data_IF_057160601961
#
_entry.id   IF_057160601961
#
_cell.length_a   1.000
_cell.length_b   1.000
_cell.length_c   1.000
_cell.angle_alpha   90.00
_cell.angle_beta   90.00
_cell.angle_gamma   90.00
#
_symmetry.space_group_name_H-M   'P 1'
#
loop_
_entity.id
_entity.type
_entity.pdbx_description
1 polymer ?
#
# COMPACT_ATOMS: atom_id res chain seq x y z
N UNK A 1 -39.16 70.22 15.79
CA UNK A 1 -38.77 68.50 15.68
C UNK A 1 -39.76 67.98 14.54
N UNK A 2 -38.56 67.84 13.43
CA UNK A 2 -38.58 67.07 12.34
C UNK A 2 -37.97 65.80 12.57
N UNK A 3 -38.70 65.03 11.98
CA UNK A 3 -38.53 63.25 11.61
C UNK A 3 -37.05 63.55 10.69
N UNK A 4 -36.14 62.16 10.45
CA UNK A 4 -35.86 61.63 9.56
C UNK A 4 -34.93 60.17 9.95
N UNK A 5 -35.41 59.41 9.42
CA UNK A 5 -34.60 57.84 9.42
C UNK A 5 -34.11 57.39 8.61
N UNK A 6 -32.72 56.63 8.92
CA UNK A 6 -32.34 55.82 7.91
C UNK A 6 -31.76 54.72 9.07
N UNK A 7 -31.82 53.66 8.91
CA UNK A 7 -32.38 52.81 7.88
C UNK A 7 -31.89 51.23 7.65
N UNK A 8 -32.90 50.27 7.75
CA UNK A 8 -32.32 48.86 7.56
C UNK A 8 -31.53 48.02 8.03
N UNK A 9 -32.94 47.57 9.08
CA UNK A 9 -32.49 45.98 9.66
C UNK A 9 -33.33 45.20 9.08
N UNK A 10 -33.11 44.13 8.36
CA UNK A 10 -33.52 42.99 8.37
C UNK A 10 -33.36 42.26 6.80
N UNK A 11 -32.49 41.13 6.85
CA UNK A 11 -32.79 39.94 6.06
C UNK A 11 -31.79 38.67 6.82
N UNK A 12 -32.98 37.45 6.75
CA UNK A 12 -32.42 35.93 7.52
C UNK A 12 -31.32 35.23 6.43
N UNK A 13 -31.11 34.17 6.72
CA UNK A 13 -30.73 32.85 6.51
C UNK A 13 -29.28 33.01 5.88
N UNK A 14 -28.42 32.51 6.57
CA UNK A 14 -28.44 30.56 5.81
C UNK A 14 -27.20 29.85 6.92
N UNK A 15 -27.13 28.76 6.93
CA UNK A 15 -26.56 27.88 7.10
C UNK A 15 -25.23 27.48 7.63
N UNK A 16 -25.41 26.78 8.83
CA UNK A 16 -24.53 25.27 9.36
C UNK A 16 -23.25 25.59 8.41
N UNK A 17 -22.80 26.05 8.88
CA UNK A 17 -21.12 25.27 8.80
C UNK A 17 -20.44 23.96 9.40
N UNK A 18 -21.43 23.20 8.89
CA UNK A 18 -21.07 21.70 9.05
C UNK A 18 -20.16 21.82 7.49
N UNK A 19 -18.98 21.80 7.73
CA UNK A 19 -18.28 21.57 6.66
C UNK A 19 -17.80 19.96 6.93
N UNK A 20 -18.22 19.71 6.11
CA UNK A 20 -18.21 17.99 6.00
C UNK A 20 -16.29 17.82 6.39
N UNK A 21 -15.62 16.70 6.88
CA UNK A 21 -14.88 15.85 6.72
C UNK A 21 -14.78 15.36 5.18
N UNK A 22 -14.47 15.80 4.18
CA UNK A 22 -14.44 15.21 2.93
C UNK A 22 -14.30 13.80 3.20
N UNK A 23 -15.25 12.82 2.89
CA UNK A 23 -15.24 11.33 3.37
C UNK A 23 -13.88 10.86 2.71
N UNK A 24 -13.09 10.67 3.10
CA UNK A 24 -11.53 10.30 2.68
C UNK A 24 -11.44 8.53 3.33
N UNK A 25 -12.44 8.11 3.55
CA UNK A 25 -12.20 6.61 3.98
C UNK A 25 -12.93 5.48 2.74
N UNK A 26 -11.83 4.89 2.21
CA UNK A 26 -12.30 3.87 1.06
C UNK A 26 -12.79 2.73 1.86
N UNK A 27 -12.50 1.94 2.70
CA UNK A 27 -13.05 1.12 3.64
C UNK A 27 -12.81 1.41 4.97
N UNK A 28 -14.33 1.27 5.61
CA UNK A 28 -14.85 2.48 6.93
C UNK A 28 -14.70 0.80 7.68
N UNK A 29 -15.21 -0.47 7.56
CA UNK A 29 -14.90 -1.18 8.62
C UNK A 29 -13.83 -2.48 8.22
N UNK A 30 -13.79 -2.83 9.64
CA UNK A 30 -12.66 -4.54 8.92
C UNK A 30 -13.10 -5.44 8.50
N UNK A 31 -15.17 -5.41 8.48
CA UNK A 31 -15.55 -6.39 7.41
C UNK A 31 -15.47 -6.23 6.11
N UNK A 32 -15.72 -4.88 5.63
CA UNK A 32 -15.79 -4.56 4.47
C UNK A 32 -13.88 -4.41 3.68
N UNK A 33 -13.27 -4.47 4.93
CA UNK A 33 -11.47 -4.50 4.50
C UNK A 33 -11.67 -6.19 4.61
N UNK A 34 -12.04 -7.09 5.07
CA UNK A 34 -11.35 -8.55 5.11
C UNK A 34 -12.25 -8.88 4.02
N UNK A 35 -13.38 -8.59 3.63
CA UNK A 35 -14.17 -8.85 2.81
C UNK A 35 -13.44 -8.62 1.21
N UNK A 36 -12.82 -7.47 0.63
CA UNK A 36 -12.08 -7.09 0.04
C UNK A 36 -10.61 -8.19 -0.45
N UNK A 37 -10.42 -8.69 1.20
CA UNK A 37 -9.34 -8.53 1.05
C UNK A 37 -8.62 -10.39 0.71
N UNK A 38 -10.07 -10.90 1.36
CA UNK A 38 -10.33 -12.47 1.38
C UNK A 38 -10.43 -13.03 -0.21
N UNK A 39 -11.33 -11.73 -0.85
CA UNK A 39 -11.99 -12.16 -2.14
C UNK A 39 -11.02 -11.52 -3.19
N UNK A 40 -9.26 -11.31 -2.64
CA UNK A 40 -8.19 -10.50 -3.61
C UNK A 40 -8.08 -9.36 -4.35
N UNK A 41 -9.64 -8.71 -3.75
CA UNK A 41 -9.20 -7.20 -4.58
C UNK A 41 -8.09 -6.51 -3.57
N UNK A 42 -7.85 -6.80 -2.43
CA UNK A 42 -6.33 -5.88 -1.93
C UNK A 42 -5.59 -6.83 -2.19
N UNK A 43 -4.03 -5.86 -2.13
CA UNK A 43 -2.84 -6.49 -2.11
C UNK A 43 -1.75 -5.74 -1.11
N UNK A 44 -1.79 -7.01 -0.33
CA UNK A 44 -0.13 -6.57 0.64
C UNK A 44 0.83 -6.16 0.27
N UNK A 45 0.91 -4.91 0.28
CA UNK A 45 2.47 -4.65 -0.04
C UNK A 45 3.20 -4.17 0.58
N UNK A 46 3.54 -4.01 2.27
CA UNK A 46 3.51 -3.91 3.48
C UNK A 46 5.44 -4.58 3.17
N UNK A 47 5.43 -5.58 2.46
CA UNK A 47 6.75 -5.60 2.63
C UNK A 47 7.71 -5.37 1.35
N UNK A 48 6.87 -4.60 0.92
CA UNK A 48 7.76 -3.87 -0.59
C UNK A 48 7.86 -4.72 -1.99
N UNK A 49 8.32 -4.37 -3.09
CA UNK A 49 8.57 -5.58 -4.30
C UNK A 49 8.66 -4.50 -5.23
N UNK A 50 8.46 -4.93 -6.45
CA UNK A 50 8.49 -4.49 -8.03
C UNK A 50 6.91 -4.18 -7.77
N UNK A 51 5.90 -3.46 -8.11
CA UNK A 51 4.66 -3.64 -8.48
C UNK A 51 3.97 -3.80 -10.27
N UNK A 52 3.63 -4.94 -10.25
CA UNK A 52 3.33 -5.53 -11.59
C UNK A 52 1.54 -5.31 -11.41
N UNK A 53 1.31 -4.10 -12.47
CA UNK A 53 0.45 -3.94 -12.28
C UNK A 53 0.00 -2.95 -13.52
N UNK A 54 -1.27 -1.26 -13.77
CA UNK A 54 -1.40 -1.04 -14.79
C UNK A 54 -0.72 -0.01 -14.75
N UNK A 55 -0.15 0.88 -15.91
CA UNK A 55 0.24 2.61 -16.12
C UNK A 55 -0.68 3.43 -16.27
N UNK A 56 0.21 4.66 -15.90
CA UNK A 56 -0.86 5.76 -15.59
C UNK A 56 -2.13 5.59 -16.81
N UNK A 57 -1.28 5.56 -18.24
CA UNK A 57 -2.96 5.66 -19.47
C UNK A 57 -3.52 4.66 -18.99
N UNK A 58 -3.62 3.57 -18.13
CA UNK A 58 -4.79 2.44 -17.74
C UNK A 58 -5.47 2.10 -16.82
N UNK A 59 -5.18 3.57 -16.42
CA UNK A 59 -5.95 3.70 -14.82
C UNK A 59 -5.10 3.63 -13.75
N UNK A 60 -3.93 3.78 -13.17
CA UNK A 60 -3.34 3.50 -12.02
C UNK A 60 -3.71 2.43 -11.06
N UNK A 61 -3.14 2.41 -10.05
CA UNK A 61 -3.62 1.59 -9.32
C UNK A 61 -3.72 2.22 -7.84
N UNK A 62 -4.92 1.74 -7.06
CA UNK A 62 -5.46 2.90 -6.17
C UNK A 62 -4.42 2.13 -4.38
N UNK A 63 -3.88 3.27 -3.74
CA UNK A 63 -3.62 2.82 -2.97
C UNK A 63 -3.98 3.58 -1.18
N UNK A 64 -4.19 2.46 -0.15
CA UNK A 64 -4.42 2.74 0.89
C UNK A 64 -3.49 2.48 1.99
N UNK A 65 -3.88 3.39 3.12
CA UNK A 65 -3.04 3.33 4.04
C UNK A 65 -4.22 3.18 5.05
N UNK A 66 -3.83 1.98 6.07
CA UNK A 66 -4.02 2.23 8.06
C UNK A 66 -4.11 3.58 8.64
N UNK A 67 -4.97 3.80 8.70
CA UNK A 67 -5.52 4.99 9.62
C UNK A 67 -6.24 4.43 11.01
N UNK A 68 -5.66 5.00 12.42
CA UNK A 68 -6.51 5.26 13.22
C UNK A 68 -6.55 3.31 13.70
N UNK A 69 -7.65 3.23 14.85
CA UNK A 69 -7.89 1.69 15.14
C UNK A 69 -8.06 0.65 14.02
N UNK A 70 -8.21 -0.81 14.57
CA UNK A 70 -7.54 -1.99 13.63
C UNK A 70 -9.10 -1.83 12.51
N UNK A 71 -8.71 -1.98 11.03
CA UNK A 71 -9.17 -2.32 10.35
C UNK A 71 -9.80 -1.19 9.73
N UNK A 72 -9.46 0.14 9.91
CA UNK A 72 -9.95 1.77 9.16
C UNK A 72 -9.08 2.09 7.78
N UNK A 73 -9.50 2.45 7.11
CA UNK A 73 -7.78 2.63 5.79
C UNK A 73 -8.53 3.71 5.00
N UNK A 74 -7.80 4.21 4.75
CA UNK A 74 -7.93 5.97 4.00
C UNK A 74 -6.91 5.49 2.56
N UNK A 75 -7.64 6.69 1.85
CA UNK A 75 -6.95 6.47 0.67
C UNK A 75 -5.84 7.56 0.57
N UNK A 76 -4.58 6.71 -0.13
CA UNK A 76 -2.82 7.61 -0.49
C UNK A 76 -3.33 8.02 -1.51
N UNK A 77 -3.79 8.20 -2.60
CA UNK A 77 -2.88 8.41 -4.00
C UNK A 77 -3.56 6.71 -4.95
N UNK A 78 -2.86 7.14 -5.87
CA UNK A 78 -2.75 6.15 -6.90
C UNK A 78 -1.16 5.66 -7.04
N UNK A 79 -0.79 4.84 -7.71
CA UNK A 79 0.43 4.50 -8.36
C UNK A 79 0.60 3.76 -9.52
N UNK A 80 1.20 3.36 -9.90
CA UNK A 80 2.07 3.02 -11.32
C UNK A 80 2.72 1.13 -11.08
N UNK A 81 2.46 0.64 -12.52
CA UNK A 81 3.24 -0.58 -13.03
C UNK A 81 4.75 -0.31 -12.82
N UNK A 82 5.59 -1.12 -12.50
CA UNK A 82 6.76 -0.86 -12.80
C UNK A 82 7.31 0.01 -11.37
N UNK A 83 6.72 1.05 -10.73
CA UNK A 83 7.29 1.46 -9.20
C UNK A 83 7.64 0.28 -8.69
N UNK A 84 8.81 0.52 -8.08
CA UNK A 84 8.86 -0.53 -6.62
C UNK A 84 8.33 0.30 -4.91
N UNK A 85 8.48 -0.68 -4.35
CA UNK A 85 7.92 -0.31 -3.09
C UNK A 85 8.81 -0.76 -1.95
N UNK A 86 9.37 -0.15 -0.76
CA UNK A 86 10.42 -0.52 0.20
C UNK A 86 9.35 -1.05 1.19
N UNK A 87 10.06 -1.95 1.81
CA UNK A 87 9.05 -2.17 3.38
C UNK A 87 9.37 -0.90 4.08
N UNK A 88 8.62 -0.65 5.22
CA UNK A 88 8.72 0.59 5.93
C UNK A 88 10.26 0.67 6.68
N UNK A 89 10.35 -0.53 7.41
CA UNK A 89 12.08 -0.49 7.85
C UNK A 89 13.24 -0.47 7.06
N UNK A 90 13.05 -1.18 5.87
CA UNK A 90 14.14 -0.79 4.13
C UNK A 90 14.17 1.17 4.26
N UNK A 91 13.07 1.43 4.29
CA UNK A 91 12.53 2.97 4.13
C UNK A 91 13.21 3.82 5.23
N UNK A 92 13.21 3.82 6.57
CA UNK A 92 14.08 4.34 7.59
C UNK A 92 15.57 3.70 7.97
N UNK A 93 15.56 2.72 7.25
CA UNK A 93 16.94 2.36 6.87
C UNK A 93 17.69 3.38 6.13
N UNK A 94 16.93 3.07 5.16
CA UNK A 94 17.93 3.37 3.82
C UNK A 94 17.17 4.77 3.41
N UNK A 95 16.86 5.99 3.31
CA UNK A 95 16.29 7.08 3.80
C UNK A 95 16.74 7.67 2.46
N UNK A 96 18.19 8.41 2.96
CA UNK A 96 19.03 8.97 2.40
C UNK A 96 19.33 8.56 0.55
N UNK A 97 19.50 7.49 1.22
CA UNK A 97 19.75 6.65 -0.37
C UNK A 97 18.72 6.55 -1.58
N UNK A 98 17.37 6.00 -1.13
CA UNK A 98 16.14 6.18 -1.47
C UNK A 98 16.08 8.13 -2.19
N UNK A 99 16.64 7.98 -1.21
CA UNK A 99 16.26 9.48 -1.79
C UNK A 99 17.09 10.11 -3.26
N UNK A 100 18.39 9.60 -2.82
CA UNK A 100 19.23 10.09 -4.18
C UNK A 100 18.67 9.20 -5.08
N UNK A 101 18.43 8.56 -4.77
CA UNK A 101 18.01 7.31 -6.42
C UNK A 101 16.47 7.52 -6.49
N UNK A 102 15.74 7.86 -6.15
CA UNK A 102 14.51 8.98 -6.56
C UNK A 102 14.90 9.93 -7.24
N UNK A 103 15.87 10.73 -6.82
CA UNK A 103 15.99 12.15 -7.23
C UNK A 103 16.64 11.98 -8.44
N UNK A 104 17.32 11.06 -9.05
CA UNK A 104 17.92 10.93 -10.31
C UNK A 104 17.24 10.58 -11.61
N UNK A 105 17.06 12.04 -12.20
CA UNK A 105 16.76 12.29 -13.27
C UNK A 105 17.19 11.66 -14.74
N UNK A 106 18.23 11.24 -14.51
CA UNK A 106 19.17 11.07 -15.97
C UNK A 106 18.15 10.01 -16.79
N UNK A 107 17.77 10.02 -18.09
CA UNK A 107 17.01 9.21 -18.88
C UNK A 107 17.68 8.16 -18.51
N UNK A 108 16.33 7.04 -18.81
CA UNK A 108 16.58 5.57 -18.65
C UNK A 108 15.65 4.75 -19.58
N UNK A 109 16.41 4.64 -20.88
CA UNK A 109 15.42 3.91 -22.02
C UNK A 109 15.82 2.35 -22.16
N UNK A 110 16.05 1.53 -20.60
CA UNK A 110 16.13 0.33 -20.44
C UNK A 110 15.04 -0.05 -20.01
N UNK A 111 14.53 -1.18 -20.28
CA UNK A 111 13.02 -2.19 -20.33
C UNK A 111 13.38 -2.01 -18.64
N UNK A 112 12.07 -2.57 -18.01
CA UNK A 112 11.89 -3.05 -16.86
C UNK A 112 12.77 -3.80 -16.69
N UNK A 113 13.73 -4.28 -15.66
CA UNK A 113 14.41 -5.55 -15.56
C UNK A 113 13.32 -6.74 -15.08
N UNK A 114 13.50 -7.99 -15.41
CA UNK A 114 12.42 -8.85 -14.90
C UNK A 114 12.53 -9.10 -13.18
N UNK A 115 11.89 -9.21 -12.71
CA UNK A 115 11.55 -8.65 -11.14
C UNK A 115 12.15 -10.34 -10.32
N UNK A 116 12.55 -10.00 -9.12
CA UNK A 116 13.00 -11.11 -8.29
C UNK A 116 12.32 -11.93 -7.97
N UNK A 117 12.24 -13.73 -7.73
CA UNK A 117 11.38 -14.45 -7.25
C UNK A 117 10.88 -13.79 -5.83
N UNK A 118 9.60 -14.01 -5.44
CA UNK A 118 9.17 -13.27 -4.29
C UNK A 118 8.84 -11.71 -4.20
N UNK A 119 9.51 -10.97 -4.76
CA UNK A 119 9.52 -9.44 -4.79
C UNK A 119 8.53 -8.78 -5.84
N UNK A 120 7.69 -9.60 -6.30
CA UNK A 120 6.34 -8.98 -6.97
C UNK A 120 5.00 -8.54 -6.28
N UNK A 121 4.82 -7.80 -6.73
CA UNK A 121 3.57 -7.25 -5.81
C UNK A 121 2.21 -7.45 -7.35
N UNK A 122 1.85 -8.28 -7.60
CA UNK A 122 1.13 -8.47 -8.80
C UNK A 122 -0.78 -8.17 -8.63
N UNK A 123 -0.94 -6.70 -8.92
CA UNK A 123 -2.16 -5.86 -8.96
C UNK A 123 -2.83 -5.90 -10.30
N UNK A 124 -1.83 -6.70 -11.31
CA UNK A 124 -2.69 -7.18 -12.56
C UNK A 124 -4.30 -7.81 -13.04
N UNK A 125 -4.26 -8.63 -12.25
CA UNK A 125 -5.28 -9.56 -12.00
C UNK A 125 -7.01 -9.22 -12.20
N UNK A 126 -7.80 -9.54 -13.11
CA UNK A 126 -9.09 -9.44 -13.37
C UNK A 126 -9.91 -10.37 -11.80
N UNK A 127 -11.60 -9.27 -11.61
CA UNK A 127 -12.12 -8.32 -12.67
C UNK A 127 -12.06 -7.22 -12.42
N UNK A 128 -11.05 -6.76 -11.10
CA UNK A 128 -11.37 -5.27 -10.53
C UNK A 128 -9.35 -5.20 -10.44
N UNK A 129 -9.00 -3.96 -10.54
CA UNK A 129 -8.10 -3.15 -10.23
C UNK A 129 -8.15 -2.99 -8.44
N UNK A 130 -7.19 -3.73 -8.53
CA UNK A 130 -6.44 -4.42 -6.82
C UNK A 130 -5.93 -3.05 -6.36
N UNK A 131 -6.18 -3.31 -5.02
CA UNK A 131 -6.05 -2.25 -4.30
C UNK A 131 -4.80 -2.46 -3.27
N UNK A 132 -3.79 -1.42 -3.50
CA UNK A 132 -2.44 -1.81 -2.36
C UNK A 132 -2.55 -1.24 -1.15
N UNK A 133 -2.32 -2.08 0.27
CA UNK A 133 -1.73 -1.44 1.28
C UNK A 133 -0.77 -0.83 1.19
N UNK A 134 -0.48 0.63 1.49
CA UNK A 134 0.77 0.60 2.25
C UNK A 134 1.11 1.77 3.10
N UNK A 135 1.93 0.83 3.91
CA UNK A 135 2.39 2.13 5.18
C UNK A 135 3.38 3.01 5.15
N UNK A 136 4.28 3.47 6.18
CA UNK A 136 5.16 4.58 5.66
C UNK A 136 6.33 3.95 5.18
N UNK A 137 5.63 3.53 3.70
CA UNK A 137 6.84 3.16 2.78
C UNK A 137 7.18 3.77 1.77
N UNK A 138 8.53 4.03 1.20
CA UNK A 138 9.00 4.70 0.20
C UNK A 138 8.52 3.71 -1.13
N UNK A 139 8.00 4.78 -1.85
CA UNK A 139 7.63 4.25 -3.76
C UNK A 139 8.94 5.00 -4.16
N UNK A 140 9.57 4.09 -5.30
CA UNK A 140 10.63 4.65 -5.98
C UNK A 140 9.83 4.82 -7.45
N UNK A 141 10.19 5.80 -8.00
CA UNK A 141 9.61 5.87 -9.48
C UNK A 141 10.08 4.68 -10.81
N UNK A 142 9.22 4.98 -11.44
CA UNK A 142 9.13 3.87 -12.65
C UNK A 142 11.04 4.06 -12.95
N UNK A 143 11.12 5.06 -13.61
CA UNK A 143 12.25 5.33 -14.14
C UNK A 143 13.60 5.12 -13.16
N UNK A 144 13.73 5.45 -12.20
CA UNK A 144 14.53 5.39 -10.87
C UNK A 144 14.80 3.53 -10.74
N UNK A 145 13.40 3.51 -10.74
CA UNK A 145 13.45 1.83 -10.55
C UNK A 145 14.03 0.92 -11.94
N UNK A 146 13.64 1.05 -12.95
CA UNK A 146 14.32 0.76 -14.02
C UNK A 146 15.87 0.35 -14.00
N UNK A 147 16.31 1.36 -13.12
CA UNK A 147 18.14 1.44 -13.46
C UNK A 147 18.30 0.73 -11.96
N UNK A 148 18.05 0.67 -10.70
CA UNK A 148 18.30 0.64 -9.84
C UNK A 148 17.71 -0.81 -9.25
N UNK A 149 16.74 -1.23 -9.91
CA UNK A 149 16.08 -2.80 -9.33
C UNK A 149 17.25 -3.68 -8.15
N UNK A 150 18.04 -3.75 -9.02
CA UNK A 150 19.09 -4.75 -7.74
C UNK A 150 19.67 -4.09 -6.91
N UNK A 151 19.88 -2.77 -6.79
CA UNK A 151 20.27 -2.65 -5.66
C UNK A 151 19.17 -2.21 -4.34
N UNK A 152 17.49 -2.08 -4.97
CA UNK A 152 16.33 -1.79 -4.51
C UNK A 152 16.02 -2.95 -3.93
N UNK A 153 16.25 -4.07 -4.73
CA UNK A 153 16.26 -5.68 -4.31
C UNK A 153 17.07 -5.58 -2.81
N UNK A 154 18.24 -5.43 -3.15
CA UNK A 154 18.91 -5.84 -1.61
C UNK A 154 19.22 -4.90 -0.66
N UNK A 155 18.79 -3.54 -1.42
CA UNK A 155 18.60 -2.89 0.48
C UNK A 155 16.79 -2.93 0.78
N UNK A 156 15.48 -3.49 0.38
CA UNK A 156 14.72 -4.56 1.02
C UNK A 156 15.07 -5.75 1.09
N UNK A 157 16.03 -6.62 0.85
CA UNK A 157 15.86 -8.06 1.39
C UNK A 157 16.47 -8.43 2.78
N UNK A 158 17.03 -7.59 3.78
CA UNK A 158 16.99 -7.72 4.82
C UNK A 158 15.95 -7.38 5.84
N UNK A 159 14.70 -6.95 4.98
CA UNK A 159 13.34 -5.75 6.07
C UNK A 159 11.91 -6.38 5.80
N UNK A 160 12.31 -7.63 4.94
CA UNK A 160 11.17 -8.23 4.74
C UNK A 160 10.44 -8.79 5.55
N UNK A 161 9.25 -8.89 5.87
CA UNK A 161 8.27 -9.52 6.68
C UNK A 161 7.54 -10.57 5.89
N UNK A 162 7.46 -11.75 6.74
CA UNK A 162 7.47 -12.83 6.28
C UNK A 162 5.45 -12.96 5.50
N UNK A 163 5.27 -13.17 4.58
CA UNK A 163 3.93 -12.91 3.70
C UNK A 163 3.12 -14.33 4.47
N UNK A 164 2.35 -13.70 5.86
CA UNK A 164 1.82 -15.01 6.67
C UNK A 164 2.56 -16.21 6.69
N UNK A 165 3.75 -16.53 6.80
CA UNK A 165 4.73 -17.47 6.91
C UNK A 165 4.97 -16.89 8.84
N UNK A 166 4.44 -17.46 9.69
CA UNK A 166 4.80 -17.14 10.93
C UNK A 166 6.75 -17.34 11.36
N UNK A 167 7.41 -17.89 10.49
CA UNK A 167 8.48 -19.09 10.27
C UNK A 167 9.18 -18.50 9.47
N UNK A 168 10.37 -18.67 9.38
CA UNK A 168 11.82 -18.48 8.32
C UNK A 168 11.49 -19.25 7.32
N UNK A 169 12.34 -19.08 6.45
CA UNK A 169 12.06 -19.68 5.09
C UNK A 169 12.85 -21.17 5.88
N UNK A 170 13.88 -21.34 6.68
CA UNK A 170 14.83 -21.96 7.04
C UNK A 170 13.62 -22.98 8.26
N UNK A 171 13.08 -22.37 8.47
CA UNK A 171 11.98 -23.04 10.01
C UNK A 171 10.85 -23.83 8.98
N UNK A 172 10.23 -23.17 7.60
CA UNK A 172 9.56 -23.33 6.94
C UNK A 172 10.39 -24.76 6.16
N UNK A 173 11.47 -24.79 5.54
CA UNK A 173 11.86 -25.95 4.78
C UNK A 173 12.14 -26.96 5.81
N UNK A 174 12.61 -26.85 6.99
CA UNK A 174 12.66 -28.15 8.30
C UNK A 174 11.51 -28.36 8.89
N UNK A 175 10.02 -27.84 8.81
CA UNK A 175 8.70 -28.41 9.14
C UNK A 175 8.23 -29.09 8.08
N UNK A 176 8.69 -28.47 6.63
CA UNK A 176 8.74 -29.34 5.48
C UNK A 176 8.86 -30.97 5.34
N UNK A 177 10.05 -31.09 5.74
CA UNK A 177 10.88 -32.51 5.96
C UNK A 177 10.27 -32.96 7.34
N UNK A 178 9.69 -32.83 8.20
CA UNK A 178 9.08 -33.23 9.43
C UNK A 178 7.84 -32.96 9.59
N UNK A 179 6.74 -33.54 8.98
CA UNK A 179 5.37 -33.62 8.73
C UNK A 179 4.76 -33.67 10.04
N UNK A 180 5.30 -34.53 10.67
CA UNK A 180 4.99 -35.08 12.20
C UNK A 180 4.97 -34.04 12.59
N UNK A 181 5.48 -32.77 12.90
CA UNK A 181 5.18 -31.71 13.88
C UNK A 181 4.19 -30.43 13.42
N UNK A 182 3.35 -30.73 12.51
CA UNK A 182 2.26 -30.02 11.56
C UNK A 182 0.73 -30.17 11.84
N UNK A 183 0.64 -31.91 12.52
CA UNK A 183 -0.49 -32.75 13.28
C UNK A 183 -0.46 -32.42 14.59
N UNK A 184 -1.42 -31.26 14.69
CA UNK A 184 -1.01 -31.22 16.29
C UNK A 184 -1.34 -32.66 17.27
N UNK A 185 -1.38 -32.99 18.47
CA UNK A 185 -1.65 -34.47 19.11
C UNK A 185 -3.08 -34.78 18.38
N UNK A 186 -3.38 -36.14 18.55
CA UNK A 186 -4.28 -36.76 18.23
C UNK A 186 -5.68 -36.48 19.02
N UNK A 187 -6.71 -35.92 18.41
CA UNK A 187 -8.03 -35.56 19.17
C UNK A 187 -8.15 -36.79 20.35
N UNK A 188 -7.89 -36.94 21.44
CA UNK A 188 -7.88 -37.79 22.45
C UNK A 188 -9.43 -38.14 22.14
N UNK A 189 -10.04 -39.58 22.07
CA UNK A 189 -10.97 -40.14 21.67
C UNK A 189 -10.92 -41.24 21.58
N UNK A 190 -11.88 -41.50 22.90
CA UNK A 190 -12.46 -43.23 23.13
C UNK A 190 -12.11 -43.91 24.49
#
# INVERSE_FOLDING_TARGET
MGDESIGGGTDPAEQQSAEGEADTHFLRSPEEFTSAFLAGWIVDARSGGLVRGRLHEEGHVPMLQHVGPLGTFTYMGVMEGGEYILSADATVAHFDRLTEINNDKTPCDTPLPAAPPGRVIDASAEPHDKILIIERQYIINRNSTRRYLDELVALNEPHSYYRGQFFSDDVVSYLNDHPELGDGPPPDGG
#
